data_IF_330201888997
#
_entry.id   IF_330201888997
#
_cell.length_a   1.000
_cell.length_b   1.000
_cell.length_c   1.000
_cell.angle_alpha   90.00
_cell.angle_beta   90.00
_cell.angle_gamma   90.00
#
_symmetry.space_group_name_H-M   'P 1'
#
loop_
_entity.id
_entity.type
_entity.pdbx_description
1 polymer ?
#
# COMPACT_ATOMS: atom_id res chain seq x y z
N UNK A 1 27.98 11.40 -10.90
CA UNK A 1 28.80 9.97 -10.49
C UNK A 1 27.28 9.34 -11.18
N UNK A 2 28.18 7.91 -11.58
CA UNK A 2 26.75 6.93 -11.68
C UNK A 2 26.54 6.38 -10.12
N UNK A 3 25.54 5.50 -10.38
CA UNK A 3 24.39 4.97 -9.08
C UNK A 3 25.56 4.09 -8.73
N UNK A 4 25.71 3.62 -7.33
CA UNK A 4 26.15 2.60 -6.84
C UNK A 4 25.56 1.55 -7.43
N UNK A 5 25.92 0.34 -7.81
CA UNK A 5 25.41 -0.89 -8.55
C UNK A 5 25.32 -1.62 -7.53
N UNK A 6 25.98 -2.15 -6.47
CA UNK A 6 26.14 -3.18 -5.72
C UNK A 6 26.48 -2.60 -3.77
N UNK A 7 25.37 -3.30 -3.28
CA UNK A 7 23.65 -3.47 -3.94
C UNK A 7 23.48 -2.13 -4.72
N UNK A 8 22.32 -3.01 -5.90
CA UNK A 8 21.54 -1.87 -6.21
C UNK A 8 20.39 -1.32 -5.74
N UNK A 9 19.88 -0.29 -6.40
CA UNK A 9 18.66 0.57 -4.97
C UNK A 9 17.68 -0.62 -5.56
N UNK A 10 16.72 -0.72 -4.34
CA UNK A 10 15.81 -1.42 -4.62
C UNK A 10 14.94 -1.51 -5.66
N UNK A 11 14.32 -2.49 -6.42
CA UNK A 11 13.27 -2.21 -7.21
C UNK A 11 11.72 -2.84 -6.69
N UNK A 12 10.89 -1.72 -6.77
CA UNK A 12 9.60 -1.59 -6.48
C UNK A 12 8.33 -1.61 -7.53
N UNK A 13 7.96 -2.93 -7.64
CA UNK A 13 7.14 -2.97 -9.00
C UNK A 13 5.82 -2.79 -8.93
N UNK A 14 4.91 -1.98 -9.27
CA UNK A 14 3.27 -1.50 -9.30
C UNK A 14 2.89 -2.59 -9.73
N UNK A 15 1.26 -2.52 -9.14
CA UNK A 15 0.47 -3.41 -9.91
C UNK A 15 0.04 -4.79 -9.33
N UNK A 16 -1.51 -5.17 -9.65
CA UNK A 16 -1.65 -6.47 -8.93
C UNK A 16 -2.11 -7.54 -9.73
N UNK A 17 -1.71 -7.48 -11.00
CA UNK A 17 -2.03 -8.39 -12.19
C UNK A 17 -0.97 -9.24 -11.79
N UNK A 18 -1.26 -10.31 -12.31
CA UNK A 18 -0.55 -11.89 -12.71
C UNK A 18 0.40 -11.55 -13.37
N UNK A 19 0.42 -10.99 -14.45
CA UNK A 19 1.96 -10.50 -15.55
C UNK A 19 3.08 -9.65 -14.25
N UNK A 20 2.50 -8.63 -13.29
CA UNK A 20 3.25 -7.76 -12.61
C UNK A 20 3.43 -8.66 -11.20
N UNK A 21 2.74 -9.55 -10.45
CA UNK A 21 2.87 -10.87 -9.63
C UNK A 21 4.33 -11.42 -10.40
N UNK A 22 4.04 -12.07 -11.08
CA UNK A 22 5.46 -12.49 -11.92
C UNK A 22 6.51 -11.68 -12.10
N UNK A 23 6.39 -10.61 -12.57
CA UNK A 23 7.55 -9.93 -12.92
C UNK A 23 8.24 -9.27 -11.26
N UNK A 24 7.22 -9.19 -10.37
CA UNK A 24 7.63 -9.04 -8.63
C UNK A 24 8.82 -10.17 -8.03
N UNK A 25 7.90 -11.23 -8.37
CA UNK A 25 8.68 -12.45 -8.18
C UNK A 25 10.08 -12.78 -8.96
N UNK A 26 10.04 -12.50 -10.23
CA UNK A 26 11.47 -12.60 -10.64
C UNK A 26 12.55 -11.39 -10.54
N UNK A 27 12.14 -10.38 -10.39
CA UNK A 27 13.02 -9.10 -11.01
C UNK A 27 12.59 -8.22 -9.51
N UNK A 28 11.70 -8.36 -8.51
CA UNK A 28 11.44 -7.26 -7.92
C UNK A 28 11.94 -7.49 -5.95
N UNK A 29 12.50 -6.38 -5.87
CA UNK A 29 12.79 -6.22 -4.05
C UNK A 29 11.37 -6.13 -2.84
N UNK A 30 10.28 -5.70 -3.86
CA UNK A 30 8.66 -5.20 -3.27
C UNK A 30 7.99 -5.09 -4.13
N UNK A 31 6.92 -5.55 -3.60
CA UNK A 31 5.74 -5.40 -4.14
C UNK A 31 5.18 -3.91 -4.15
N UNK A 32 4.31 -3.21 -4.74
CA UNK A 32 3.47 -1.60 -4.73
C UNK A 32 2.27 -1.68 -5.45
N UNK A 33 1.35 -2.27 -4.84
CA UNK A 33 0.38 -2.41 -5.28
C UNK A 33 -0.48 -1.01 -5.14
N UNK A 34 -1.98 -0.95 -5.59
CA UNK A 34 -2.68 0.47 -6.00
C UNK A 34 -4.00 0.29 -5.20
N UNK A 35 -4.45 0.95 -4.18
CA UNK A 35 -4.99 0.42 -3.25
C UNK A 35 -7.11 1.22 -4.07
N UNK A 36 -6.97 1.75 -4.86
CA UNK A 36 -7.66 2.13 -5.35
C UNK A 36 -8.09 1.63 -7.35
N UNK A 37 -7.63 0.43 -7.52
CA UNK A 37 -7.29 0.19 -8.91
C UNK A 37 -9.04 -0.81 -8.87
N UNK A 38 -9.71 -0.31 -9.38
CA UNK A 38 -10.97 -0.86 -9.99
C UNK A 38 -11.14 -1.99 -10.40
N UNK A 39 -10.10 -2.14 -11.56
CA UNK A 39 -10.12 -4.18 -11.75
C UNK A 39 -9.47 -5.06 -10.64
N UNK A 40 -8.82 -4.90 -9.96
CA UNK A 40 -7.66 -5.58 -8.96
C UNK A 40 -8.12 -4.90 -7.66
N UNK A 41 -9.22 -4.91 -7.24
CA UNK A 41 -9.27 -3.66 -5.80
C UNK A 41 -8.69 -4.31 -4.94
N UNK A 42 -7.89 -3.73 -4.03
CA UNK A 42 -7.42 -3.45 -2.53
C UNK A 42 -7.82 -2.75 -1.73
N UNK A 43 -8.65 -2.23 -1.46
CA UNK A 43 -9.48 -1.41 -0.96
C UNK A 43 -10.37 -1.94 0.18
N UNK A 44 -10.06 -3.01 1.00
CA UNK A 44 -9.91 -3.54 2.13
C UNK A 44 -8.67 -4.39 2.42
N UNK A 45 -8.55 -4.98 3.42
CA UNK A 45 -7.71 -5.77 4.48
C UNK A 45 -7.95 -7.11 3.57
N UNK A 46 -8.98 -7.45 3.34
CA UNK A 46 -8.86 -8.64 3.02
C UNK A 46 -8.32 -9.01 1.84
N UNK A 47 -8.83 -8.14 0.87
CA UNK A 47 -8.76 -8.07 -0.78
C UNK A 47 -7.18 -7.95 -0.42
N UNK A 48 -6.32 -7.17 -0.03
CA UNK A 48 -4.93 -7.26 0.12
C UNK A 48 -3.99 -8.03 -0.20
N UNK A 49 -4.95 -9.14 1.65
CA UNK A 49 -4.18 -10.52 2.20
C UNK A 49 -4.73 -11.55 0.95
N UNK A 50 -5.49 -11.62 0.26
CA UNK A 50 -5.60 -12.45 -0.78
C UNK A 50 -4.88 -12.56 -2.20
N UNK A 51 -4.33 -11.27 -2.48
CA UNK A 51 -3.94 -10.91 -3.78
C UNK A 51 -1.99 -11.30 -2.91
N UNK A 52 -1.70 -10.40 -1.93
CA UNK A 52 -0.18 -11.35 -1.28
C UNK A 52 0.09 -12.58 -1.20
N UNK A 53 -1.34 -13.57 -0.77
CA UNK A 53 -0.88 -14.65 -0.69
C UNK A 53 -0.97 -15.29 -1.98
N UNK A 54 -1.31 -15.02 -3.08
CA UNK A 54 -1.01 -15.31 -4.22
C UNK A 54 0.67 -14.98 -5.07
N UNK A 55 0.87 -13.54 -4.42
CA UNK A 55 2.08 -12.96 -4.74
C UNK A 55 3.06 -14.06 -4.29
N UNK A 56 3.06 -14.52 -2.88
CA UNK A 56 3.52 -16.04 -2.11
C UNK A 56 3.34 -16.95 -2.22
N UNK A 57 2.39 -17.35 -2.74
CA UNK A 57 2.23 -18.64 -3.96
C UNK A 57 3.27 -18.74 -4.83
N UNK A 58 2.80 -17.79 -5.97
CA UNK A 58 3.94 -17.67 -6.90
C UNK A 58 5.15 -17.94 -6.82
N UNK A 59 6.18 -16.64 -5.46
CA UNK A 59 7.26 -17.17 -5.12
C UNK A 59 7.69 -18.38 -4.58
N UNK A 60 7.03 -18.73 -3.57
CA UNK A 60 7.29 -20.68 -3.58
C UNK A 60 7.35 -21.59 -4.77
N UNK A 61 6.64 -21.47 -5.76
CA UNK A 61 6.45 -22.21 -6.85
C UNK A 61 7.59 -21.86 -7.78
N UNK A 62 8.18 -20.45 -7.47
CA UNK A 62 9.58 -20.03 -8.24
C UNK A 62 10.65 -20.52 -7.48
N UNK A 63 11.20 -20.85 -6.44
CA UNK A 63 12.06 -21.72 -5.47
C UNK A 63 12.37 -20.37 -4.79
N UNK A 64 11.55 -19.32 -4.75
CA UNK A 64 11.85 -17.63 -3.93
C UNK A 64 11.02 -17.39 -2.73
N UNK A 65 11.87 -17.25 -1.38
CA UNK A 65 11.67 -17.18 -0.02
C UNK A 65 10.24 -15.73 -0.56
N UNK A 66 9.16 -15.81 0.06
CA UNK A 66 8.55 -14.83 0.36
C UNK A 66 8.78 -13.83 0.69
N UNK A 67 9.08 -13.94 1.99
CA UNK A 67 10.18 -13.22 3.08
C UNK A 67 11.07 -12.23 2.51
N UNK A 68 11.54 -12.42 1.27
CA UNK A 68 12.48 -11.75 0.58
C UNK A 68 11.73 -10.86 -0.26
N UNK A 69 10.52 -10.71 -0.39
CA UNK A 69 9.60 -9.50 -0.74
C UNK A 69 9.33 -8.42 0.18
N UNK A 70 9.34 -7.20 0.36
CA UNK A 70 8.85 -5.96 1.09
C UNK A 70 7.57 -5.96 -0.02
N UNK A 71 6.78 -5.69 1.08
CA UNK A 71 4.80 -5.61 1.08
C UNK A 71 5.02 -4.34 1.12
N UNK A 72 4.21 -3.60 0.04
CA UNK A 72 3.87 -2.00 0.37
C UNK A 72 2.44 -1.82 -0.02
N UNK A 73 1.94 -0.65 -0.11
CA UNK A 73 0.52 -0.29 -0.27
C UNK A 73 0.84 1.42 -0.65
N UNK A 74 0.05 1.47 -1.67
CA UNK A 74 -0.42 3.10 -2.27
C UNK A 74 -1.35 3.20 -1.91
N UNK A 75 -2.03 4.05 -0.94
CA UNK A 75 -2.75 4.55 -0.30
C UNK A 75 -3.08 6.29 -1.28
N UNK A 76 -3.90 5.85 -2.30
CA UNK A 76 -3.91 6.82 -3.63
C UNK A 76 -5.58 8.04 -3.18
N UNK A 77 -6.36 7.14 -2.08
CA UNK A 77 -7.29 7.83 -1.47
C UNK A 77 -7.19 7.82 0.06
N UNK A 78 -7.38 9.13 0.51
CA UNK A 78 -7.83 8.86 2.39
C UNK A 78 -8.92 10.16 2.66
N UNK A 79 -8.96 10.06 3.41
CA UNK A 79 -10.06 11.17 4.56
C UNK A 79 -10.47 11.44 5.25
N UNK A 80 -10.60 12.64 5.84
CA UNK A 80 -11.18 12.93 7.54
C UNK A 80 -12.37 12.90 7.60
N UNK A 81 -13.13 12.71 6.22
CA UNK A 81 -14.36 12.20 6.58
C UNK A 81 -15.02 10.83 5.61
N UNK A 82 -15.56 10.20 6.63
CA UNK A 82 -15.72 8.62 6.70
C UNK A 82 -16.35 8.46 5.44
N UNK A 83 -16.29 7.49 4.40
CA UNK A 83 -16.41 7.28 3.05
C UNK A 83 -17.12 5.88 2.88
N UNK A 84 -18.25 5.87 2.25
CA UNK A 84 -18.76 3.76 2.18
C UNK A 84 -17.98 3.47 0.75
N UNK A 85 -17.49 2.10 1.04
CA UNK A 85 -17.26 1.47 0.19
C UNK A 85 -17.98 0.98 -0.75
N UNK A 86 -17.73 0.62 -1.86
CA UNK A 86 -18.67 -0.54 -2.93
C UNK A 86 -19.17 -1.18 -2.75
N UNK A 87 -18.78 -2.12 -1.75
CA UNK A 87 -19.06 -3.44 -1.04
C UNK A 87 -20.11 -2.94 0.25
N UNK A 88 -20.14 -2.14 0.48
CA UNK A 88 -20.84 -1.35 1.49
C UNK A 88 -19.73 -1.74 2.93
N UNK A 89 -19.75 -0.66 4.07
CA UNK A 89 -18.96 -0.25 4.97
C UNK A 89 -18.30 0.76 4.41
N UNK A 90 -17.22 1.00 5.93
CA UNK A 90 -16.41 2.21 5.74
C UNK A 90 -14.78 1.72 4.51
N UNK A 91 -14.85 2.62 3.86
CA UNK A 91 -13.56 2.84 2.65
C UNK A 91 -12.24 2.84 3.77
N UNK A 92 -11.33 2.22 3.73
CA UNK A 92 -10.00 2.04 4.70
C UNK A 92 -9.65 3.52 4.06
N UNK A 93 -8.77 3.75 5.10
CA UNK A 93 -8.04 5.20 5.87
C UNK A 93 -9.04 6.35 5.41
N UNK A 94 -9.97 6.03 5.66
CA UNK A 94 -11.48 7.40 5.53
C UNK A 94 -12.01 7.54 7.36
N UNK A 95 -12.32 8.60 7.63
CA UNK A 95 -13.06 9.06 8.60
C UNK A 95 -12.29 9.32 9.78
N UNK A 96 -12.41 9.03 10.93
CA UNK A 96 -11.80 9.84 12.25
C UNK A 96 -10.17 9.52 12.25
N UNK A 97 -9.25 10.36 12.83
CA UNK A 97 -7.75 9.84 12.58
C UNK A 97 -7.77 8.63 13.39
N UNK A 98 -8.47 7.87 14.46
CA UNK A 98 -8.21 6.64 14.94
C UNK A 98 -8.87 5.33 14.12
N UNK A 99 -9.70 5.55 13.26
CA UNK A 99 -10.32 4.91 12.41
C UNK A 99 -9.12 5.01 11.50
N UNK A 100 -8.74 5.67 10.68
CA UNK A 100 -7.52 5.58 9.64
C UNK A 100 -6.25 4.80 10.26
N UNK A 101 -5.73 5.52 11.90
CA UNK A 101 -4.64 4.34 11.89
C UNK A 101 -5.27 3.17 12.18
N UNK A 102 -6.26 2.56 12.82
CA UNK A 102 -6.75 1.46 12.73
C UNK A 102 -6.49 0.49 11.57
N UNK A 103 -6.97 1.23 10.43
CA UNK A 103 -6.92 0.39 8.64
C UNK A 103 -5.44 0.23 8.68
N UNK A 104 -4.62 1.25 9.04
CA UNK A 104 -3.08 1.16 8.40
C UNK A 104 -2.25 -0.13 9.31
N UNK A 105 -2.62 -0.33 10.77
CA UNK A 105 -2.56 -0.73 11.65
C UNK A 105 -2.45 -2.35 10.96
N UNK A 106 -3.84 -2.58 10.60
CA UNK A 106 -4.66 -4.10 10.32
C UNK A 106 -4.13 -4.50 9.10
N UNK A 107 -3.56 -2.96 8.36
CA UNK A 107 -2.66 -3.70 7.26
C UNK A 107 -1.18 -3.84 7.32
N UNK A 108 -0.82 -3.43 8.25
CA UNK A 108 0.65 -3.88 8.94
C UNK A 108 0.86 -4.73 9.26
N UNK A 109 -0.50 -5.04 10.36
CA UNK A 109 -0.54 -7.24 10.51
C UNK A 109 -0.91 -8.00 9.35
N UNK A 110 -1.46 -7.74 8.26
CA UNK A 110 -1.64 -8.04 6.73
C UNK A 110 -0.05 -8.17 6.22
N UNK A 111 0.76 -7.30 6.75
CA UNK A 111 2.48 -7.88 6.50
C UNK A 111 2.85 -6.82 5.38
N UNK A 112 2.18 -5.83 5.48
CA UNK A 112 2.85 -4.22 4.73
C UNK A 112 3.61 -3.49 5.51
N UNK A 113 4.57 -3.09 5.11
CA UNK A 113 6.45 -2.60 5.55
C UNK A 113 6.18 -1.16 4.99
N UNK A 114 5.73 -0.72 4.26
CA UNK A 114 5.50 0.57 3.83
C UNK A 114 4.55 0.77 3.19
N UNK A 115 3.93 2.06 3.38
CA UNK A 115 2.79 3.04 2.69
C UNK A 115 3.10 4.15 2.68
N UNK A 116 2.86 4.58 0.95
CA UNK A 116 2.60 5.52 0.77
C UNK A 116 1.49 6.08 0.37
N UNK A 117 1.19 7.38 1.30
CA UNK A 117 -0.23 8.60 1.15
C UNK A 117 -0.14 9.36 0.08
N UNK A 118 -1.42 9.26 -0.96
CA UNK A 118 -0.96 10.70 -1.68
C UNK A 118 -2.04 11.86 -1.09
N UNK A 119 -0.78 12.87 -0.72
CA UNK A 119 -1.41 14.02 -0.73
C UNK A 119 -1.82 15.64 -1.23
N UNK A 120 -1.75 14.95 -2.85
CA UNK A 120 -1.91 15.59 -3.67
C UNK A 120 -3.57 16.56 -3.94
N UNK A 121 -2.85 17.94 -4.28
CA UNK A 121 -4.33 19.04 -4.12
C UNK A 121 -3.74 19.61 -5.58
N UNK A 122 -4.61 20.12 -6.69
CA UNK A 122 -4.04 21.25 -7.38
C UNK A 122 -4.23 22.65 -6.55
N UNK A 123 -3.97 22.88 -5.62
CA UNK A 123 -3.34 23.79 -4.84
C UNK A 123 -2.20 23.65 -3.54
N UNK A 124 -1.22 23.87 -3.28
CA UNK A 124 -0.30 23.93 -2.54
C UNK A 124 -0.37 24.23 -1.08
N UNK A 125 -1.42 24.80 -0.84
CA UNK A 125 -1.94 25.34 0.50
C UNK A 125 -2.49 24.52 1.28
N UNK A 126 -3.64 23.88 0.51
CA UNK A 126 -4.44 22.46 0.69
C UNK A 126 -3.34 20.79 0.94
N UNK A 127 -2.58 20.76 -0.58
CA UNK A 127 -1.78 20.03 0.10
C UNK A 127 -0.98 19.93 1.29
N UNK A 128 -0.49 20.77 1.58
CA UNK A 128 0.56 21.41 2.89
C UNK A 128 -0.39 20.73 4.13
N UNK A 129 -1.57 21.45 4.16
CA UNK A 129 -2.67 21.27 5.46
C UNK A 129 -3.30 20.09 5.01
N UNK A 130 -3.04 18.89 3.99
CA UNK A 130 -3.98 17.64 3.85
C UNK A 130 -2.74 16.59 4.39
N UNK A 131 -1.12 17.25 4.15
CA UNK A 131 -0.15 16.24 4.67
C UNK A 131 0.08 16.69 5.94
N UNK A 132 0.00 17.97 7.02
CA UNK A 132 0.20 17.94 8.24
C UNK A 132 -1.09 17.55 9.04
N UNK A 133 -2.20 17.59 7.98
CA UNK A 133 -3.36 16.62 9.03
C UNK A 133 -2.99 15.23 9.22
N UNK A 134 -2.47 14.87 8.06
CA UNK A 134 -2.33 13.30 8.12
C UNK A 134 -0.87 12.85 8.83
N UNK A 135 0.04 13.95 9.06
CA UNK A 135 1.10 13.46 9.88
C UNK A 135 0.70 14.08 11.57
N UNK A 136 0.06 15.04 11.77
CA UNK A 136 -0.13 15.16 13.15
C UNK A 136 -1.16 14.52 13.64
N UNK A 137 -1.85 14.06 13.27
CA UNK A 137 -3.32 13.50 13.52
C UNK A 137 -3.39 12.01 13.45
N UNK A 138 -2.66 11.21 12.27
CA UNK A 138 -2.74 9.96 11.96
C UNK A 138 -1.88 9.21 12.27
N UNK A 139 -0.61 9.72 11.83
CA UNK A 139 0.67 8.75 11.94
C UNK A 139 1.40 8.47 13.45
N UNK A 140 0.75 9.73 14.71
CA UNK A 140 1.38 8.99 15.79
C UNK A 140 0.29 8.05 16.59
N UNK A 141 -0.69 7.73 15.91
CA UNK A 141 -1.40 6.61 16.41
C UNK A 141 -1.50 5.21 15.69
N UNK A 142 -0.80 4.87 14.58
CA UNK A 142 0.15 4.37 14.05
C UNK A 142 0.74 2.92 14.94
N UNK A 143 0.43 1.97 15.17
CA UNK A 143 1.48 1.47 16.54
C UNK A 143 2.69 0.79 15.73
#
# INVERSE_FOLDING_TARGET
PRPVQDPHPPIWIGGESMPAIRRVVSHGDAWYPFGSNPKFRMDTVETYAVRRDRLFKCAVEADRDPASIELAYNCAFHSAEGQENVDGGRQLVTGTPEQRAEDISALGAAGITTMIVNVGSNDKSEMLTRMAEFAENVMPLVG
#
